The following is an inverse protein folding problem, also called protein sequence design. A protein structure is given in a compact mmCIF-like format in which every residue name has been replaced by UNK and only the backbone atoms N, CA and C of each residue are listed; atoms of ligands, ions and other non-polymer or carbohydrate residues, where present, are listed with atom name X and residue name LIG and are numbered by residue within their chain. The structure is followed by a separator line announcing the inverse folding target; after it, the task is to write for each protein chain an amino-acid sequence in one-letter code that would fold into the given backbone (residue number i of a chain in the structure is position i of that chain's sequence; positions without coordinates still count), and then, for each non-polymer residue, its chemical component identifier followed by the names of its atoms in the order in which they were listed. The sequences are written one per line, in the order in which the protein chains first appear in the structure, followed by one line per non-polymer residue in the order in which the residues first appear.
data_IF_832178287501
#
_entry.id   IF_832178287501
#
_cell.length_a   1.000
_cell.length_b   1.000
_cell.length_c   1.000
_cell.angle_alpha   90.00
_cell.angle_beta   90.00
_cell.angle_gamma   90.00
#
_symmetry.space_group_name_H-M   'P 1'
#
loop_
_entity.id
_entity.type
_entity.pdbx_description
1 polymer ?
#
# COMPACT_ATOMS: atom_id res chain seq x y z
N UNK A 1 -22.95 2.98 5.04
CA UNK A 1 -22.32 2.03 3.59
C UNK A 1 -20.75 1.33 4.30
N UNK A 2 -21.27 0.26 3.28
CA UNK A 2 -18.93 -0.26 3.53
C UNK A 2 -18.38 0.10 2.95
N UNK A 3 -17.85 0.95 3.11
CA UNK A 3 -16.16 1.40 1.69
C UNK A 3 -15.70 0.62 1.47
N UNK A 4 -15.10 -1.08 2.24
CA UNK A 4 -14.62 -1.69 2.10
C UNK A 4 -14.93 -2.50 0.96
N UNK A 5 -16.53 -2.52 0.54
CA UNK A 5 -17.02 -3.32 -0.97
C UNK A 5 -16.36 -2.46 -1.76
N UNK A 6 -16.68 -1.28 -1.91
CA UNK A 6 -16.28 -0.19 -3.01
C UNK A 6 -15.07 -0.71 -3.52
N UNK A 7 -14.22 0.19 -2.50
CA UNK A 7 -12.58 -0.27 -2.58
C UNK A 7 -11.89 -1.62 -3.39
N UNK A 8 -12.90 -2.61 -2.77
CA UNK A 8 -12.12 -4.29 -3.80
C UNK A 8 -13.00 -3.97 -4.68
N UNK A 9 -13.82 -3.63 -5.56
CA UNK A 9 -14.08 -2.79 -6.95
C UNK A 9 -13.65 -2.20 -7.15
N UNK A 10 -12.87 -0.96 -7.17
CA UNK A 10 -12.35 0.05 -8.01
C UNK A 10 -10.84 -1.33 -7.77
N UNK A 11 -10.35 -1.91 -7.22
CA UNK A 11 -8.74 -2.49 -7.03
C UNK A 11 -8.87 -3.98 -8.00
N UNK A 12 -9.94 -4.38 -8.75
CA UNK A 12 -10.61 -5.38 -9.21
C UNK A 12 -10.62 -4.38 -10.90
N UNK A 13 -10.99 -3.36 -10.87
CA UNK A 13 -11.05 -2.91 -12.19
C UNK A 13 -9.72 -2.33 -12.64
N UNK A 14 -8.98 -1.75 -11.60
CA UNK A 14 -7.34 -1.60 -11.96
C UNK A 14 -6.39 -2.79 -12.17
N UNK A 15 -6.97 -3.56 -11.74
CA UNK A 15 -6.40 -4.86 -12.18
C UNK A 15 -6.51 -5.71 -13.41
N UNK A 16 -7.45 -5.45 -13.68
CA UNK A 16 -8.37 -5.22 -15.17
C UNK A 16 -8.05 -4.59 -16.06
N UNK A 17 -7.70 -3.21 -15.90
CA UNK A 17 -7.42 -2.04 -16.32
C UNK A 17 -6.00 -2.64 -16.50
N UNK A 18 -4.93 -2.69 -16.11
CA UNK A 18 -3.54 -3.12 -16.05
C UNK A 18 -3.17 -4.43 -16.88
N UNK A 19 -3.83 -5.56 -17.35
CA UNK A 19 -4.08 -6.35 -18.13
C UNK A 19 -3.81 -5.91 -19.81
N UNK A 20 -4.71 -4.67 -19.86
CA UNK A 20 -5.29 -3.74 -21.06
C UNK A 20 -4.08 -2.89 -21.41
N UNK A 21 -3.71 -2.08 -20.43
CA UNK A 21 -2.87 -1.03 -20.15
C UNK A 21 -2.07 -0.79 -19.14
N UNK A 22 -0.97 -0.61 -19.75
CA UNK A 22 0.56 -0.93 -18.99
C UNK A 22 0.51 0.35 -18.09
N UNK A 23 0.34 1.91 -18.73
CA UNK A 23 0.84 2.78 -18.28
C UNK A 23 0.23 3.55 -17.22
N UNK A 24 -1.26 3.48 -17.08
CA UNK A 24 -1.67 3.74 -16.25
C UNK A 24 -2.95 3.65 -15.49
N UNK A 25 -2.57 2.83 -14.49
CA UNK A 25 -3.42 1.66 -13.30
C UNK A 25 -4.07 2.60 -12.43
N UNK A 26 -5.56 2.60 -11.26
CA UNK A 26 -5.58 3.01 -10.45
C UNK A 26 -4.88 3.23 -9.12
N UNK A 27 -4.26 3.61 -8.66
CA UNK A 27 -3.14 3.61 -7.38
C UNK A 27 -4.24 2.71 -6.15
N UNK A 28 -4.80 1.96 -6.41
CA UNK A 28 -5.54 1.34 -5.51
C UNK A 28 -4.42 1.09 -4.08
N UNK A 29 -3.46 0.42 -4.42
CA UNK A 29 -2.68 -0.31 -3.18
C UNK A 29 -2.18 0.60 -2.36
N UNK A 30 -2.23 2.25 -2.67
CA UNK A 30 -2.10 3.38 -1.46
C UNK A 30 -2.98 2.93 -0.66
N UNK A 31 -3.92 2.51 -0.78
CA UNK A 31 -4.70 2.40 0.61
C UNK A 31 -4.43 1.20 1.48
N UNK A 32 -4.43 1.92 2.51
CA UNK A 32 -4.44 1.30 3.53
C UNK A 32 -5.27 1.50 4.62
N UNK A 33 -5.45 0.19 5.96
CA UNK A 33 -6.25 -0.08 6.93
C UNK A 33 -5.93 1.76 7.56
N UNK A 34 -7.38 2.36 8.46
CA UNK A 34 -6.72 2.83 9.47
C UNK A 34 -5.24 2.78 10.18
N UNK A 35 -4.64 1.89 10.80
CA UNK A 35 -3.48 2.03 11.18
C UNK A 35 -2.23 1.22 10.74
N UNK A 36 -2.06 1.58 9.00
CA UNK A 36 -0.92 1.42 8.42
C UNK A 36 -1.14 -0.14 7.73
N UNK A 37 -1.82 -0.75 8.54
CA UNK A 37 -2.28 -2.26 7.87
C UNK A 37 -2.70 -2.94 6.42
N UNK A 38 -2.11 -3.52 5.71
CA UNK A 38 -1.97 -3.61 4.77
C UNK A 38 -3.21 -4.41 4.45
N UNK A 39 -4.32 -4.34 3.33
CA UNK A 39 -5.67 -4.28 2.84
C UNK A 39 -5.07 -6.27 2.27
N UNK A 40 -5.29 -7.10 3.03
CA UNK A 40 -5.21 -9.03 2.62
C UNK A 40 -6.11 -9.11 2.00
N UNK A 41 -7.68 -8.52 1.66
CA UNK A 41 -8.64 -8.76 0.97
C UNK A 41 -8.91 -7.84 -0.53
N UNK A 42 -7.68 -7.38 -0.87
CA UNK A 42 -7.51 -6.86 -2.21
C UNK A 42 -7.05 -8.25 -3.28
N UNK A 43 -7.36 -7.51 -4.51
CA UNK A 43 -7.09 -8.62 -5.54
C UNK A 43 -5.11 -8.73 -5.42
N UNK A 44 -5.07 -9.89 -5.62
CA UNK A 44 -3.60 -10.51 -5.31
C UNK A 44 -2.79 -10.74 -4.74
N UNK A 45 -4.08 -10.54 -3.20
CA UNK A 45 -3.79 -10.81 -1.86
C UNK A 45 -2.60 -9.56 -1.29
N UNK A 46 -1.96 -9.92 -0.09
CA UNK A 46 -1.16 -8.50 0.49
C UNK A 46 -0.05 -9.06 -0.26
N UNK A 47 0.51 -9.94 -0.92
CA UNK A 47 2.00 -9.53 -2.02
C UNK A 47 2.14 -8.73 -2.56
N UNK A 48 0.77 -9.07 -3.32
CA UNK A 48 0.33 -7.80 -4.44
C UNK A 48 0.54 -6.04 -4.02
N UNK A 49 -0.08 -6.05 -2.82
CA UNK A 49 -0.28 -4.84 -2.47
C UNK A 49 0.97 -4.16 -1.63
N UNK A 50 1.96 -5.13 -1.35
CA UNK A 50 3.41 -5.26 -0.64
C UNK A 50 4.47 -5.03 -1.89
N UNK A 51 4.61 -5.40 -2.97
CA UNK A 51 5.44 -5.55 -4.14
C UNK A 51 5.50 -4.00 -4.76
N UNK A 52 3.80 -3.43 -4.89
CA UNK A 52 3.43 -2.06 -5.14
C UNK A 52 4.06 -1.00 -4.28
N UNK A 53 3.81 -1.66 -3.19
CA UNK A 53 4.44 -0.18 -2.17
C UNK A 53 5.71 -0.28 -1.75
N UNK A 54 6.29 -1.15 -1.89
CA UNK A 54 7.65 -1.38 -2.07
C UNK A 54 8.52 -0.68 -3.47
N UNK A 55 7.68 -1.11 -4.70
CA UNK A 55 8.23 -0.69 -6.02
C UNK A 55 8.20 1.24 -6.25
N UNK A 56 6.99 1.21 -4.98
CA UNK A 56 7.22 3.22 -4.72
C UNK A 56 7.88 3.30 -3.87
N UNK A 57 8.86 2.30 -3.16
CA UNK A 57 9.86 3.06 -2.00
C UNK A 57 9.55 3.02 -0.45
N UNK A 58 8.08 2.38 -0.21
CA UNK A 58 8.06 2.26 1.18
C UNK A 58 8.45 0.85 1.65
N UNK A 59 8.88 0.88 2.89
CA UNK A 59 9.54 0.22 3.78
C UNK A 59 8.20 -0.81 4.38
N UNK A 60 8.47 -2.03 4.40
CA UNK A 60 6.99 -2.81 4.92
C UNK A 60 7.87 -3.36 6.25
N UNK A 61 7.01 -3.52 7.54
CA UNK A 61 6.76 -4.48 8.61
C UNK A 61 6.33 -5.24 8.58
N UNK A 62 6.95 -6.81 8.44
CA UNK A 62 6.00 -8.27 8.20
C UNK A 62 5.46 -8.47 9.73
N UNK A 63 4.40 -8.48 9.72
CA UNK A 63 3.38 -8.77 11.09
C UNK A 63 4.03 -10.12 11.15
N UNK A 64 4.02 -10.52 12.68
CA UNK A 64 4.44 -11.39 13.40
C UNK A 64 2.86 -12.15 13.90
N UNK A 65 3.05 -13.50 13.78
CA UNK A 65 1.66 -14.22 13.38
C UNK A 65 0.75 -14.36 13.56
N UNK A 66 -0.77 -13.54 13.78
CA UNK A 66 -1.89 -13.25 12.85
C UNK A 66 -1.87 -11.92 12.78
N UNK A 67 -0.91 -11.51 13.19
CA UNK A 67 -0.61 -9.74 12.71
C UNK A 67 -0.62 -9.51 11.43
N UNK A 68 -1.11 -8.77 10.59
CA UNK A 68 -1.09 -8.28 8.73
C UNK A 68 0.07 -7.21 9.17
N UNK A 69 0.89 -7.34 7.77
CA UNK A 69 1.92 -6.33 7.44
C UNK A 69 1.44 -5.06 7.15
N UNK A 70 2.21 -3.88 7.92
CA UNK A 70 2.06 -2.45 7.87
C UNK A 70 3.27 -1.70 7.20
N UNK A 71 2.98 -0.61 6.50
CA UNK A 71 3.68 0.25 6.00
C UNK A 71 4.70 0.53 7.47
N UNK A 72 6.27 0.39 7.12
CA UNK A 72 6.65 1.59 8.20
C UNK A 72 6.69 3.14 8.04
N UNK A 73 6.57 3.69 9.44
CA UNK A 73 6.54 4.69 9.59
C UNK A 73 7.78 5.79 9.19
N UNK A 74 7.92 6.63 8.75
CA UNK A 74 9.64 7.30 8.98
C UNK A 74 10.45 7.55 9.67
N UNK A 75 11.21 7.30 10.63
CA UNK A 75 11.05 7.45 12.17
C UNK A 75 11.42 9.05 12.44
N UNK A 76 11.88 9.32 11.36
CA UNK A 76 11.99 11.08 11.12
C UNK A 76 11.20 11.71 10.19
N UNK A 77 10.04 12.43 10.32
CA UNK A 77 9.15 13.25 9.55
C UNK A 77 9.83 14.22 9.17
N UNK A 78 9.90 14.04 7.73
CA UNK A 78 10.65 15.09 6.58
C UNK A 78 9.82 16.57 6.88
N UNK A 79 10.31 17.10 7.71
CA UNK A 79 9.94 18.69 7.95
C UNK A 79 10.78 19.36 7.12
N UNK A 80 10.11 19.86 6.15
CA UNK A 80 10.42 20.84 5.01
C UNK A 80 11.95 20.60 4.24
N UNK A 81 12.22 19.63 3.16
CA UNK A 81 12.93 18.96 2.39
C UNK A 81 14.86 19.49 2.98
N UNK A 82 14.85 19.41 4.65
CA UNK A 82 16.38 19.04 4.91
C UNK A 82 16.96 17.64 5.73
N UNK A 83 17.42 16.94 4.92
CA UNK A 83 17.93 15.88 6.31
C UNK A 83 19.03 16.11 6.79
N UNK A 84 18.19 16.24 8.14
CA UNK A 84 18.90 16.23 9.46
C UNK A 84 20.11 14.95 9.72
N UNK A 85 21.23 14.94 8.87
CA UNK A 85 22.19 14.38 9.59
C UNK A 85 22.86 14.64 10.69
N UNK A 86 22.51 13.61 11.82
CA UNK A 86 23.45 14.06 13.04
C UNK A 86 24.46 13.33 13.19
N UNK A 87 25.57 14.37 13.70
CA UNK A 87 27.12 13.75 13.81
C UNK A 87 27.26 14.62 14.68
#
# INVERSE_FOLDING_TARGET
MPTGVYLKFIALAAEEERSVKEDKVTPYWRVLKPDGAINIKYPGGAERQIALLESEGHSIEQGKGEKPPKILKPQNPVRGGMWVSEN
#
